data_IF_143936874967
#
_entry.id   IF_143936874967
#
_cell.length_a   1.000
_cell.length_b   1.000
_cell.length_c   1.000
_cell.angle_alpha   90.00
_cell.angle_beta   90.00
_cell.angle_gamma   90.00
#
_symmetry.space_group_name_H-M   'P 1'
#
loop_
_entity.id
_entity.type
_entity.pdbx_description
1 polymer ?
#
# COMPACT_ATOMS: atom_id res chain seq x y z
N UNK A 1 -16.43 -9.99 12.78
CA UNK A 1 -16.76 -10.21 11.61
C UNK A 1 -17.09 -9.30 10.58
N UNK A 2 -16.76 -9.92 9.38
CA UNK A 2 -16.42 -8.63 8.15
C UNK A 2 -18.02 -8.49 7.73
N UNK A 3 -17.91 -6.86 7.54
CA UNK A 3 -19.61 -5.95 7.67
C UNK A 3 -19.45 -5.78 5.90
N UNK A 4 -19.32 -6.72 5.54
CA UNK A 4 -19.54 -7.28 4.15
C UNK A 4 -20.74 -7.82 3.34
N UNK A 5 -21.71 -8.47 4.38
CA UNK A 5 -22.56 -9.50 4.40
C UNK A 5 -23.59 -8.62 3.50
N UNK A 6 -23.76 -9.13 2.02
CA UNK A 6 -24.95 -8.76 1.06
C UNK A 6 -24.51 -7.81 0.22
N UNK A 7 -23.30 -7.21 0.53
CA UNK A 7 -22.54 -6.11 -0.65
C UNK A 7 -22.15 -7.20 -1.89
N UNK A 8 -22.02 -6.58 -2.89
CA UNK A 8 -21.96 -7.06 -4.19
C UNK A 8 -20.33 -7.54 -4.51
N UNK A 9 -19.22 -6.92 -3.46
CA UNK A 9 -17.90 -7.13 -3.58
C UNK A 9 -17.71 -8.74 -3.08
N UNK A 10 -18.41 -8.87 -2.32
CA UNK A 10 -17.86 -10.51 -2.29
C UNK A 10 -18.49 -11.24 -3.32
N UNK A 11 -18.88 -10.89 -3.91
CA UNK A 11 -18.98 -11.75 -5.71
C UNK A 11 -18.42 -11.86 -6.37
N UNK A 12 -17.90 -10.90 -6.45
CA UNK A 12 -16.78 -10.09 -7.61
C UNK A 12 -15.56 -10.45 -6.68
N UNK A 13 -14.47 -10.94 -7.93
CA UNK A 13 -13.16 -11.57 -7.90
C UNK A 13 -12.09 -10.17 -7.26
N UNK A 14 -11.36 -9.76 -6.55
CA UNK A 14 -10.80 -8.92 -6.97
C UNK A 14 -9.58 -8.68 -7.49
N UNK A 15 -9.36 -7.22 -8.34
CA UNK A 15 -8.46 -7.23 -9.42
C UNK A 15 -8.35 -5.76 -9.45
N UNK A 16 -7.15 -5.39 -9.29
CA UNK A 16 -6.03 -3.67 -9.27
C UNK A 16 -4.73 -3.95 -10.07
N UNK A 17 -4.45 -2.95 -11.36
CA UNK A 17 -3.57 -2.82 -11.50
C UNK A 17 -2.78 -1.66 -10.85
N UNK A 18 -1.46 -2.18 -10.96
CA UNK A 18 -0.63 -1.18 -9.86
C UNK A 18 0.78 -1.34 -10.17
N UNK A 19 1.77 -0.82 -10.00
CA UNK A 19 3.16 -0.83 -10.00
C UNK A 19 3.79 -1.52 -8.39
N UNK A 20 4.93 -1.63 -8.83
CA UNK A 20 6.08 -2.63 -8.03
C UNK A 20 7.18 -2.65 -7.79
N UNK A 21 8.25 -3.14 -7.40
CA UNK A 21 9.78 -3.34 -7.71
C UNK A 21 9.96 -4.67 -8.14
N UNK A 22 10.84 -4.72 -8.98
CA UNK A 22 12.06 -6.02 -9.30
C UNK A 22 12.77 -6.66 -7.95
N UNK A 23 12.56 -8.15 -7.52
CA UNK A 23 13.10 -8.41 -6.38
C UNK A 23 14.54 -8.39 -6.60
N UNK A 24 14.96 -8.40 -8.09
CA UNK A 24 16.53 -8.61 -8.34
C UNK A 24 17.17 -6.84 -8.68
N UNK A 25 16.98 -6.67 -9.63
CA UNK A 25 17.10 -5.63 -10.11
C UNK A 25 16.60 -4.23 -9.37
N UNK A 26 15.61 -4.44 -8.40
CA UNK A 26 15.21 -2.95 -7.84
C UNK A 26 13.98 -2.06 -8.95
N UNK A 27 14.37 -2.18 -10.09
CA UNK A 27 13.25 -1.60 -11.15
C UNK A 27 12.27 -1.41 -11.28
N UNK A 28 10.93 -0.24 -11.22
CA UNK A 28 10.40 -0.53 -11.31
C UNK A 28 9.53 -0.98 -12.45
N UNK A 29 8.44 -1.94 -12.18
CA UNK A 29 7.67 -3.11 -12.64
C UNK A 29 6.17 -2.70 -12.86
N UNK A 30 5.90 -3.20 -13.97
CA UNK A 30 3.94 -3.29 -13.84
C UNK A 30 3.30 -4.82 -12.97
N UNK A 31 2.60 -4.05 -12.12
CA UNK A 31 2.04 -5.39 -11.34
C UNK A 31 0.65 -5.41 -11.84
N UNK A 32 -0.18 -6.80 -10.68
CA UNK A 32 -1.51 -6.74 -10.52
C UNK A 32 -2.10 -6.99 -9.24
N UNK A 33 -2.67 -6.98 -8.53
CA UNK A 33 -3.08 -7.39 -7.35
C UNK A 33 -4.77 -7.99 -8.22
N UNK A 34 -4.63 -9.48 -7.72
CA UNK A 34 -5.73 -10.31 -8.13
C UNK A 34 -5.63 -11.09 -7.11
N UNK A 35 -7.25 -11.92 -7.22
CA UNK A 35 -7.60 -12.72 -6.27
C UNK A 35 -7.68 -14.06 -6.80
N UNK A 36 -6.75 -14.80 -5.94
CA UNK A 36 -7.43 -16.84 -6.37
C UNK A 36 -7.15 -17.61 -5.39
N UNK A 37 -7.96 -18.39 -5.00
CA UNK A 37 -7.98 -19.47 -4.42
C UNK A 37 -8.39 -18.97 -2.60
N UNK A 38 -9.31 -17.70 -2.65
CA UNK A 38 -9.76 -16.90 -1.45
C UNK A 38 -8.34 -16.38 -1.43
N UNK A 39 -7.31 -16.53 -2.08
CA UNK A 39 -5.98 -15.06 -1.66
C UNK A 39 -5.68 -14.09 -2.40
N UNK A 40 -5.06 -13.30 -2.09
CA UNK A 40 -4.81 -12.05 -2.78
C UNK A 40 -3.15 -12.12 -3.24
N UNK A 41 -3.19 -11.66 -4.22
CA UNK A 41 -1.97 -12.11 -5.20
C UNK A 41 -1.15 -10.61 -5.73
N UNK A 42 0.12 -10.29 -5.57
CA UNK A 42 0.75 -9.76 -6.33
C UNK A 42 1.15 -10.27 -7.81
N UNK A 43 0.82 -10.14 -9.35
CA UNK A 43 1.58 -10.85 -10.15
C UNK A 43 2.36 -9.98 -10.81
N UNK A 44 3.69 -9.80 -11.36
CA UNK A 44 4.65 -8.55 -11.76
C UNK A 44 5.55 -9.50 -12.25
N UNK A 45 5.82 -9.14 -13.76
CA UNK A 45 6.56 -9.50 -15.20
C UNK A 45 7.65 -8.06 -14.91
N UNK A 46 9.32 -8.74 -14.56
CA UNK A 46 10.42 -8.12 -15.34
C UNK A 46 10.76 -8.69 -16.47
N UNK A 47 11.27 -7.57 -17.56
CA UNK A 47 11.31 -8.04 -18.78
C UNK A 47 12.84 -8.91 -18.23
N UNK A 48 13.56 -8.61 -17.55
CA UNK A 48 15.37 -9.39 -17.51
C UNK A 48 14.43 -10.67 -16.64
N UNK A 49 14.07 -10.45 -15.22
CA UNK A 49 14.05 -11.17 -14.46
C UNK A 49 13.25 -12.38 -14.27
N UNK A 50 11.92 -12.01 -14.99
CA UNK A 50 10.76 -13.09 -15.33
C UNK A 50 9.63 -13.12 -14.69
N UNK A 51 8.40 -13.94 -14.36
CA UNK A 51 7.49 -13.92 -13.47
C UNK A 51 7.28 -13.74 -12.10
N UNK A 52 6.86 -13.00 -10.93
CA UNK A 52 6.98 -13.22 -9.89
C UNK A 52 5.65 -13.27 -9.15
N UNK A 53 5.40 -14.02 -8.35
CA UNK A 53 4.02 -14.21 -7.24
C UNK A 53 4.21 -14.34 -5.81
N UNK A 54 4.08 -13.05 -5.77
CA UNK A 54 3.99 -12.81 -3.91
C UNK A 54 2.12 -12.88 -3.50
N UNK A 55 1.99 -13.36 -2.31
CA UNK A 55 0.93 -13.76 -1.30
C UNK A 55 0.82 -11.83 -0.76
N UNK A 56 0.25 -11.19 -0.98
CA UNK A 56 -0.28 -10.24 0.14
C UNK A 56 -1.30 -10.21 0.73
N UNK A 57 -2.42 -11.22 0.86
CA UNK A 57 -2.82 -11.79 1.60
C UNK A 57 -3.80 -13.11 1.83
N UNK A 58 -3.74 -13.54 2.69
CA UNK A 58 -4.40 -15.31 3.01
C UNK A 58 -5.21 -15.22 2.92
N UNK A 59 -6.21 -13.92 3.08
CA UNK A 59 -7.54 -14.09 3.16
C UNK A 59 -8.05 -13.09 2.00
N UNK A 60 -8.63 -13.22 1.34
CA UNK A 60 -9.30 -12.46 0.38
C UNK A 60 -10.56 -11.13 0.92
N UNK A 61 -11.95 -12.26 1.69
CA UNK A 61 -12.44 -11.26 2.87
C UNK A 61 -12.19 -10.89 3.46
N UNK A 62 -11.30 -10.91 3.77
CA UNK A 62 -10.60 -9.53 4.31
C UNK A 62 -9.88 -8.76 3.86
N UNK A 63 -9.26 -9.11 2.86
CA UNK A 63 -8.32 -7.91 2.23
C UNK A 63 -9.66 -6.82 1.37
N UNK A 64 -10.75 -7.65 0.46
CA UNK A 64 -11.93 -7.07 0.20
C UNK A 64 -12.43 -5.70 1.72
N UNK A 65 -12.67 -6.19 2.55
CA UNK A 65 -12.92 -5.47 3.59
C UNK A 65 -11.92 -4.57 3.95
N UNK A 66 -10.51 -5.14 4.15
CA UNK A 66 -9.89 -3.30 4.74
C UNK A 66 -9.91 -2.41 3.52
N UNK A 67 -10.44 -2.81 1.69
CA UNK A 67 -10.72 -1.75 0.88
C UNK A 67 -11.98 -1.41 0.60
N UNK A 68 -12.91 -1.44 1.37
CA UNK A 68 -14.08 -1.48 0.73
C UNK A 68 -14.19 -0.01 1.01
N UNK A 69 -15.47 0.75 0.22
CA UNK A 69 -15.76 2.06 0.84
C UNK A 69 -17.65 1.61 0.19
N UNK A 70 -18.48 1.87 1.02
CA UNK A 70 -19.69 2.44 0.48
C UNK A 70 -19.85 3.77 0.03
N UNK A 71 -20.43 3.88 -1.12
CA UNK A 71 -21.33 4.39 -2.04
C UNK A 71 -22.54 5.01 -2.15
N UNK A 72 -23.09 6.40 -2.51
CA UNK A 72 -24.71 6.09 -2.90
C UNK A 72 -24.95 5.66 -4.56
N UNK A 73 -25.75 6.03 -4.88
CA UNK A 73 -26.41 6.15 -6.26
C UNK A 73 -25.85 6.62 -7.59
N UNK A 74 -25.33 7.80 -6.54
CA UNK A 74 -24.21 8.79 -7.54
C UNK A 74 -23.24 8.29 -7.41
N UNK A 75 -22.21 7.53 -6.75
CA UNK A 75 -21.18 7.38 -6.90
C UNK A 75 -19.91 7.87 -5.62
N UNK A 76 -20.65 8.89 -4.81
CA UNK A 76 -20.17 9.49 -3.49
C UNK A 76 -19.88 8.78 -2.59
N UNK A 77 -18.65 8.54 -1.87
CA UNK A 77 -18.38 8.28 -0.96
C UNK A 77 -19.27 8.43 0.49
N UNK A 78 -19.83 7.31 1.31
CA UNK A 78 -20.49 7.39 2.08
C UNK A 78 -19.33 7.04 3.27
N UNK A 79 -18.62 5.90 3.33
CA UNK A 79 -17.87 5.61 3.74
C UNK A 79 -16.67 5.02 3.63
N UNK A 80 -15.19 5.05 4.18
CA UNK A 80 -14.02 4.27 4.09
C UNK A 80 -13.56 4.22 4.55
N UNK A 81 -12.68 3.21 5.52
CA UNK A 81 -11.60 3.19 6.10
C UNK A 81 -10.49 5.04 6.10
N UNK A 82 -10.22 5.55 7.11
CA UNK A 82 -9.46 6.40 7.23
C UNK A 82 -8.37 6.21 7.01
N UNK A 83 -7.46 6.59 5.58
CA UNK A 83 -6.48 6.98 5.33
C UNK A 83 -5.87 7.88 4.29
N UNK A 84 -6.28 9.36 5.01
CA UNK A 84 -5.72 10.36 4.81
C UNK A 84 -4.80 11.06 4.73
N UNK A 85 -3.32 10.50 4.97
CA UNK A 85 -2.19 10.64 4.99
C UNK A 85 -1.65 11.03 6.23
N UNK A 86 -0.57 11.42 6.16
CA UNK A 86 -0.27 12.39 7.48
C UNK A 86 -0.57 13.54 7.91
N UNK A 87 -1.10 13.59 8.93
CA UNK A 87 -1.44 14.99 9.20
C UNK A 87 0.19 15.46 9.79
N UNK A 88 0.98 15.20 9.97
CA UNK A 88 2.09 15.89 9.98
C UNK A 88 2.99 15.84 8.33
N UNK A 89 2.95 16.89 7.42
CA UNK A 89 3.27 16.34 5.93
C UNK A 89 4.91 16.36 6.33
N UNK A 90 5.58 16.35 5.58
CA UNK A 90 7.11 16.06 5.10
C UNK A 90 7.69 17.94 4.67
N UNK A 91 8.59 17.79 5.85
CA UNK A 91 8.96 19.43 5.22
C UNK A 91 9.69 19.64 3.90
N UNK A 92 10.08 18.57 2.79
CA UNK A 92 10.00 18.86 1.84
C UNK A 92 9.08 17.65 0.90
N UNK A 93 8.71 18.45 -0.12
CA UNK A 93 8.15 17.08 -1.09
C UNK A 93 8.83 16.74 -2.45
N UNK A 94 9.24 15.47 -2.21
CA UNK A 94 9.80 14.74 -3.40
C UNK A 94 9.16 15.23 -4.97
N UNK A 95 9.87 15.39 -5.91
CA UNK A 95 9.46 15.83 -7.00
C UNK A 95 9.73 15.30 -8.59
N UNK A 96 10.52 13.77 -8.31
CA UNK A 96 10.90 13.16 -9.27
C UNK A 96 9.27 12.90 -10.02
N UNK A 97 9.95 13.01 -11.44
CA UNK A 97 8.92 12.64 -12.48
C UNK A 97 8.57 11.46 -12.69
N UNK A 98 9.43 10.49 -12.38
CA UNK A 98 9.36 8.85 -12.37
C UNK A 98 8.33 8.20 -11.26
N UNK A 99 8.12 9.12 -10.13
CA UNK A 99 7.04 8.90 -9.21
C UNK A 99 7.85 7.65 -8.60
N UNK A 100 6.20 6.65 -7.95
CA UNK A 100 6.99 5.96 -6.95
C UNK A 100 7.56 4.74 -7.46
N UNK A 101 8.68 4.27 -7.02
CA UNK A 101 9.06 4.38 -5.82
C UNK A 101 10.48 5.73 -5.33
N UNK A 102 10.31 6.08 -6.46
CA UNK A 102 11.70 7.10 -6.84
C UNK A 102 11.33 8.15 -5.38
N UNK A 103 9.78 8.82 -5.56
CA UNK A 103 9.42 9.56 -4.67
C UNK A 103 8.81 9.16 -3.78
N UNK A 104 9.31 7.85 -3.10
CA UNK A 104 9.12 7.27 -1.55
C UNK A 104 9.31 7.46 -0.69
N UNK A 105 8.33 8.43 0.52
CA UNK A 105 8.58 9.24 1.82
C UNK A 105 7.17 9.14 2.22
N UNK A 106 6.65 10.47 3.22
CA UNK A 106 5.69 11.30 2.77
C UNK A 106 4.83 11.88 1.69
N UNK A 107 4.83 10.98 0.76
CA UNK A 107 4.47 11.58 -0.25
C UNK A 107 2.55 11.41 -0.36
N UNK A 108 2.17 11.77 -1.45
CA UNK A 108 0.10 12.16 -1.44
C UNK A 108 -0.16 10.97 -1.56
N UNK A 109 0.65 9.70 -1.94
CA UNK A 109 0.08 8.25 -2.18
C UNK A 109 0.56 7.73 -0.78
N UNK A 110 1.13 7.96 0.63
CA UNK A 110 1.81 7.76 1.78
C UNK A 110 -0.37 8.02 2.56
N UNK A 111 -0.83 7.18 2.10
CA UNK A 111 -2.21 7.40 2.90
C UNK A 111 -2.34 6.79 4.51
N UNK A 112 -0.89 6.21 5.07
CA UNK A 112 -1.25 5.50 6.13
C UNK A 112 -0.58 6.41 7.48
N UNK A 113 -1.01 6.35 7.70
CA UNK A 113 -0.16 7.22 9.20
C UNK A 113 0.94 6.34 10.49
N UNK A 114 1.80 6.94 10.95
CA UNK A 114 2.57 5.99 11.87
C UNK A 114 1.16 5.39 12.66
N UNK A 115 1.60 4.46 12.46
CA UNK A 115 0.49 3.34 13.80
C UNK A 115 1.44 2.85 15.18
N UNK A 116 2.90 2.64 14.68
CA UNK A 116 3.69 2.45 15.53
C UNK A 116 5.21 2.90 15.11
N UNK A 117 5.61 3.62 16.19
CA UNK A 117 7.29 4.29 16.32
C UNK A 117 8.11 3.68 16.74
N UNK A 118 9.55 2.85 16.18
CA UNK A 118 9.83 2.43 17.02
C UNK A 118 11.66 3.20 16.71
N UNK A 119 11.59 3.73 18.25
CA UNK A 119 13.13 4.36 17.95
C UNK A 119 14.13 4.21 19.31
N UNK A 120 15.53 3.95 18.83
CA UNK A 120 16.66 3.02 19.09
C UNK A 120 17.28 4.35 20.05
N UNK A 121 17.01 4.60 20.98
CA UNK A 121 17.75 5.17 22.12
C UNK A 121 19.53 5.00 22.23
N UNK A 122 20.29 5.52 21.61
CA UNK A 122 21.87 6.01 21.96
C UNK A 122 22.46 7.00 23.37
N UNK A 123 23.24 6.79 23.31
CA UNK A 123 23.96 8.10 24.38
C UNK A 123 24.49 8.90 23.17
N UNK A 124 24.66 8.83 22.11
CA UNK A 124 24.19 9.42 21.08
C UNK A 124 23.24 10.68 20.74
N UNK A 125 22.71 9.64 20.56
CA UNK A 125 20.80 10.69 20.49
C UNK A 125 21.26 11.69 21.03
N UNK A 126 20.35 12.59 19.99
CA UNK A 126 19.93 14.36 20.12
C UNK A 126 19.07 14.96 19.73
N UNK A 127 17.92 14.03 19.15
CA UNK A 127 16.62 13.67 18.61
C UNK A 127 16.73 15.16 17.55
N UNK A 128 18.19 15.30 16.81
CA UNK A 128 18.14 16.40 15.58
C UNK A 128 18.33 15.74 14.43
N UNK A 129 18.07 14.36 14.04
CA UNK A 129 18.38 13.43 12.93
C UNK A 129 16.62 13.86 12.23
N UNK A 130 16.82 13.72 11.14
CA UNK A 130 15.03 13.76 9.84
C UNK A 130 15.16 12.51 9.70
N UNK A 131 16.29 11.40 10.33
CA UNK A 131 15.57 10.07 10.30
C UNK A 131 16.60 9.46 11.48
N UNK A 132 16.06 8.14 11.71
CA UNK A 132 16.80 7.20 12.86
C UNK A 132 17.30 6.05 12.24
N UNK A 133 18.87 6.25 12.33
CA UNK A 133 19.95 4.65 11.99
C UNK A 133 19.33 3.75 13.14
N UNK A 134 18.69 2.19 13.01
CA UNK A 134 18.89 1.06 13.91
C UNK A 134 19.84 0.87 13.47
N UNK A 135 21.20 0.22 14.62
CA UNK A 135 22.44 0.44 14.51
C UNK A 135 22.90 -1.20 14.91
#
# INVERSE_FOLDING_TARGET
MYHLEGTDVLNEKYYRKTASVCPECLERIDAVVQEEDGKVFMVKNCPEHGDFKDIISSNAKYYKWTHFQKKDKNGNILWQFEKDGESNPADCASDDDRGCPYNCGLCSEHISTCALALIDLTNRCNFNCNFCYAN
#
